data_IF_855226551212
#
_entry.id   IF_855226551212
#
_cell.length_a   1.000
_cell.length_b   1.000
_cell.length_c   1.000
_cell.angle_alpha   90.00
_cell.angle_beta   90.00
_cell.angle_gamma   90.00
#
_symmetry.space_group_name_H-M   'P 1'
#
loop_
_entity.id
_entity.type
_entity.pdbx_description
1 polymer ?
#
# COMPACT_ATOMS: atom_id res chain seq x y z
N UNK A 1 -12.93 21.48 -32.01
CA UNK A 1 -11.87 21.80 -30.73
C UNK A 1 -12.73 20.55 -29.84
N UNK A 2 -11.44 19.44 -29.39
CA UNK A 2 -11.69 18.23 -28.99
C UNK A 2 -11.01 18.71 -27.47
N UNK A 3 -12.76 18.63 -26.86
CA UNK A 3 -12.72 18.59 -25.42
C UNK A 3 -11.95 17.37 -24.87
N UNK A 4 -10.13 17.26 -24.21
CA UNK A 4 -10.08 16.96 -23.19
C UNK A 4 -10.71 16.88 -22.25
N UNK A 5 -11.32 16.02 -22.20
CA UNK A 5 -12.22 15.70 -21.01
C UNK A 5 -11.08 15.38 -19.88
N UNK A 6 -10.24 15.83 -19.18
CA UNK A 6 -9.68 15.30 -18.18
C UNK A 6 -9.50 14.43 -17.03
N UNK A 7 -8.78 12.81 -17.60
CA UNK A 7 -9.76 11.75 -17.02
C UNK A 7 -9.24 12.59 -15.67
N UNK A 8 -9.98 11.64 -14.72
CA UNK A 8 -9.61 12.32 -13.22
C UNK A 8 -8.40 10.64 -12.69
N UNK A 9 -7.32 11.35 -12.24
CA UNK A 9 -6.13 10.84 -11.35
C UNK A 9 -6.98 9.33 -10.95
N UNK A 10 -6.21 7.87 -11.09
CA UNK A 10 -6.94 7.19 -10.33
C UNK A 10 -6.65 7.29 -8.74
N UNK A 11 -7.28 7.22 -8.09
CA UNK A 11 -6.47 7.46 -6.64
C UNK A 11 -6.54 6.40 -5.81
N UNK A 12 -5.27 5.99 -5.43
CA UNK A 12 -4.42 5.19 -4.62
C UNK A 12 -4.36 5.06 -3.48
N UNK A 13 -4.52 3.99 -2.25
CA UNK A 13 -4.08 4.04 -0.58
C UNK A 13 -3.33 3.32 -0.83
N UNK A 14 -1.95 3.47 -0.83
CA UNK A 14 -0.87 2.98 -0.73
C UNK A 14 -0.21 2.44 0.75
N UNK A 15 -0.23 1.32 0.70
CA UNK A 15 0.28 0.45 2.19
C UNK A 15 1.43 -0.44 2.03
N UNK A 16 2.86 -0.02 2.83
CA UNK A 16 3.96 -0.20 2.81
C UNK A 16 3.82 -1.72 3.51
N UNK A 17 5.33 -2.16 4.13
CA UNK A 17 5.40 -3.52 4.15
C UNK A 17 6.02 -3.53 5.84
N UNK A 18 5.86 -4.68 6.05
CA UNK A 18 6.58 -4.75 7.77
C UNK A 18 7.88 -4.16 7.60
N UNK A 19 7.42 -3.08 9.08
CA UNK A 19 8.93 -2.57 9.17
C UNK A 19 9.21 -1.53 8.35
N UNK A 20 8.40 -0.89 7.51
CA UNK A 20 9.32 0.36 6.58
C UNK A 20 8.08 1.33 6.51
N UNK A 21 8.07 2.39 5.57
CA UNK A 21 7.22 3.39 6.38
C UNK A 21 6.67 4.20 4.77
N UNK A 22 5.70 4.75 4.39
CA UNK A 22 4.73 5.26 3.14
C UNK A 22 6.08 6.29 2.28
N UNK A 23 6.80 7.10 3.49
CA UNK A 23 7.97 7.55 2.29
C UNK A 23 8.87 6.50 2.25
N UNK A 24 9.34 5.36 2.36
CA UNK A 24 9.97 4.14 1.60
C UNK A 24 9.40 3.65 0.51
N UNK A 25 7.94 3.51 0.97
CA UNK A 25 6.89 2.73 -0.35
C UNK A 25 7.02 3.68 -1.55
N UNK A 26 7.14 5.05 -1.74
CA UNK A 26 6.87 6.05 -2.07
C UNK A 26 8.08 6.72 -3.30
N UNK A 27 9.15 6.17 -2.31
CA UNK A 27 10.80 6.34 -3.03
C UNK A 27 10.89 5.43 -3.93
N UNK A 28 10.31 4.14 -3.85
CA UNK A 28 9.97 2.67 -4.43
C UNK A 28 9.21 3.13 -5.71
N UNK A 29 7.76 3.15 -5.31
CA UNK A 29 7.34 3.66 -6.60
C UNK A 29 7.47 4.72 -7.58
N UNK A 30 7.98 5.71 -7.00
CA UNK A 30 8.67 6.89 -7.85
C UNK A 30 9.54 6.64 -9.04
N UNK A 31 10.14 5.14 -8.80
CA UNK A 31 11.01 4.07 -9.99
C UNK A 31 10.07 3.93 -11.31
N UNK A 32 8.69 4.07 -10.85
CA UNK A 32 7.88 3.71 -12.46
C UNK A 32 7.95 4.45 -13.67
N UNK A 33 7.83 4.23 -14.87
CA UNK A 33 7.74 5.23 -15.71
C UNK A 33 6.78 6.39 -15.31
N UNK A 34 7.25 7.90 -15.78
CA UNK A 34 6.11 9.07 -15.59
C UNK A 34 5.14 8.79 -16.20
N UNK A 35 4.83 8.34 -17.79
CA UNK A 35 3.23 8.31 -18.10
C UNK A 35 2.69 7.20 -17.17
N UNK A 36 3.60 6.37 -16.14
CA UNK A 36 2.31 5.53 -15.17
C UNK A 36 1.76 6.91 -14.34
N UNK A 37 2.83 7.40 -13.30
CA UNK A 37 2.40 7.94 -12.35
C UNK A 37 1.64 9.28 -12.97
N UNK A 38 1.80 9.97 -13.84
CA UNK A 38 0.64 11.07 -14.78
C UNK A 38 -0.63 11.00 -14.03
N UNK A 39 -1.21 9.47 -14.37
CA UNK A 39 -2.14 8.84 -14.24
C UNK A 39 -3.02 8.31 -13.05
N UNK A 40 -1.61 8.59 -11.59
CA UNK A 40 -2.22 8.07 -10.49
C UNK A 40 -2.09 9.12 -9.88
N UNK A 41 -2.95 9.22 -8.64
CA UNK A 41 -2.98 9.85 -7.38
C UNK A 41 -2.61 9.26 -6.29
N UNK A 42 -1.15 8.91 -5.76
CA UNK A 42 -0.50 7.89 -4.94
C UNK A 42 -0.73 9.06 -3.16
N UNK A 43 -1.60 8.26 -2.57
CA UNK A 43 -1.51 8.61 -1.13
C UNK A 43 -0.60 7.58 -0.31
N UNK A 44 0.04 8.00 0.33
CA UNK A 44 1.13 6.85 1.17
C UNK A 44 0.78 7.38 2.38
N UNK A 45 0.58 5.75 3.25
CA UNK A 45 -0.06 6.16 4.27
C UNK A 45 0.78 5.28 5.42
N UNK A 46 1.65 5.92 6.60
CA UNK A 46 2.26 5.09 7.58
C UNK A 46 1.43 4.35 8.68
N UNK A 47 1.46 3.12 9.04
CA UNK A 47 0.92 1.92 9.82
C UNK A 47 1.58 2.70 11.21
N UNK A 48 -0.02 2.46 12.16
CA UNK A 48 -0.08 3.15 13.12
C UNK A 48 0.91 2.89 14.29
N UNK A 49 2.06 1.65 14.11
CA UNK A 49 2.91 1.02 15.27
C UNK A 49 4.12 1.60 15.17
N UNK A 50 4.81 2.08 15.83
CA UNK A 50 6.20 2.32 15.56
C UNK A 50 7.24 0.67 15.33
N UNK A 51 7.76 0.71 14.25
CA UNK A 51 8.41 -0.95 14.54
C UNK A 51 9.20 -1.29 15.51
N UNK A 52 8.95 -2.39 16.43
CA UNK A 52 9.75 -3.03 17.54
C UNK A 52 11.13 -3.41 17.30
N UNK A 53 11.61 -3.70 16.58
CA UNK A 53 12.41 -4.65 16.41
C UNK A 53 13.00 -3.62 14.89
N UNK A 54 14.85 -4.70 14.21
CA UNK A 54 15.10 -3.87 13.11
C UNK A 54 14.45 -4.41 11.85
N UNK A 55 14.80 -3.10 11.07
CA UNK A 55 13.92 -3.35 9.68
C UNK A 55 15.18 -4.07 8.62
N UNK A 56 14.91 -4.97 7.71
CA UNK A 56 15.95 -5.09 6.93
C UNK A 56 16.09 -4.28 5.56
N UNK A 57 15.16 -2.72 6.18
CA UNK A 57 15.53 -1.71 5.15
C UNK A 57 16.97 -0.56 6.01
N UNK A 58 17.11 -1.39 6.59
CA UNK A 58 18.46 -0.52 7.65
C UNK A 58 19.52 -0.09 7.04
N UNK A 59 20.23 0.76 7.02
CA UNK A 59 20.90 0.78 6.31
C UNK A 59 21.00 1.11 4.82
N UNK A 60 20.04 1.15 3.94
CA UNK A 60 19.52 1.40 2.86
C UNK A 60 18.47 2.28 3.19
N UNK A 61 17.46 3.03 3.63
CA UNK A 61 17.01 3.44 4.16
C UNK A 61 16.44 4.34 5.49
N UNK A 62 16.40 5.64 5.20
CA UNK A 62 16.67 5.66 6.98
C UNK A 62 15.40 5.65 7.53
N UNK A 63 15.35 5.24 9.05
CA UNK A 63 13.75 5.41 9.94
C UNK A 63 13.22 6.93 9.50
N UNK A 64 11.87 6.71 10.59
CA UNK A 64 11.54 5.65 11.04
C UNK A 64 10.64 4.60 10.15
N UNK A 65 10.91 3.93 11.09
CA UNK A 65 10.07 2.45 10.52
C UNK A 65 8.66 2.13 11.18
N UNK A 66 7.40 1.66 10.58
CA UNK A 66 6.25 1.51 11.20
C UNK A 66 5.51 -0.08 10.90
N UNK A 67 4.60 -0.77 11.46
CA UNK A 67 4.25 -1.97 11.62
C UNK A 67 2.73 -1.43 11.89
N UNK A 68 1.96 -2.56 10.69
CA UNK A 68 0.50 -2.36 10.84
C UNK A 68 0.25 -3.10 11.84
N UNK A 69 0.33 -4.17 12.37
CA UNK A 69 0.80 -4.98 13.36
C UNK A 69 1.39 -5.90 13.76
N UNK A 70 1.63 -6.02 15.07
CA UNK A 70 2.30 -6.79 15.39
C UNK A 70 2.11 -8.73 15.54
N UNK A 71 3.46 -9.54 15.26
CA UNK A 71 3.40 -10.70 15.14
C UNK A 71 4.08 -11.21 16.82
N UNK A 72 3.95 -12.41 17.63
CA UNK A 72 5.07 -12.52 18.56
C UNK A 72 5.73 -13.45 17.37
N UNK A 73 7.07 -14.26 18.15
CA UNK A 73 7.95 -14.73 17.34
C UNK A 73 7.83 -16.14 16.95
N UNK A 74 6.73 -16.12 17.03
CA UNK A 74 6.17 -17.81 16.51
C UNK A 74 5.25 -17.40 15.38
N UNK A 75 4.82 -16.48 15.12
CA UNK A 75 3.92 -16.15 14.33
C UNK A 75 2.62 -16.44 14.45
N UNK A 76 2.26 -17.00 15.49
CA UNK A 76 0.96 -17.78 16.44
C UNK A 76 -0.18 -16.56 17.06
N UNK A 77 0.31 -15.75 17.19
CA UNK A 77 -0.43 -14.68 17.89
C UNK A 77 -0.14 -13.39 17.45
N UNK A 78 -1.40 -12.90 16.27
CA UNK A 78 -1.21 -11.16 16.02
C UNK A 78 -1.93 -10.25 16.96
N UNK A 79 -1.56 -9.15 17.27
CA UNK A 79 -1.97 -7.85 17.93
C UNK A 79 -1.97 -7.21 17.38
N UNK A 80 -2.95 -5.94 17.66
CA UNK A 80 -3.41 -4.73 16.78
C UNK A 80 -3.81 -4.56 15.69
N UNK A 81 -4.79 -5.51 14.95
CA UNK A 81 -4.83 -5.98 13.47
C UNK A 81 -6.00 -5.83 13.41
N UNK A 82 -7.06 -5.83 14.12
CA UNK A 82 -8.43 -5.01 14.41
C UNK A 82 -8.28 -3.75 14.40
N UNK A 83 -7.93 -3.19 15.33
CA UNK A 83 -7.47 -1.57 15.28
C UNK A 83 -6.49 -1.29 14.18
N UNK A 84 -5.48 -1.68 13.40
CA UNK A 84 -5.45 -0.99 12.46
C UNK A 84 -6.45 -1.32 11.22
N UNK A 85 -7.26 -2.65 11.04
CA UNK A 85 -8.22 -2.39 10.17
C UNK A 85 -9.11 -1.11 10.05
N UNK A 86 -9.47 -1.20 11.32
CA UNK A 86 -10.14 0.36 11.97
C UNK A 86 -9.97 1.39 11.39
N UNK A 87 -8.15 1.79 11.90
CA UNK A 87 -7.86 2.88 11.37
C UNK A 87 -7.37 3.25 10.24
N UNK A 88 -7.58 2.15 9.25
CA UNK A 88 -7.68 2.70 7.61
C UNK A 88 -8.86 2.44 7.39
N UNK A 89 -10.00 1.96 7.65
CA UNK A 89 -11.31 2.17 7.34
C UNK A 89 -11.68 3.77 7.61
N UNK A 90 -11.06 4.52 9.07
CA UNK A 90 -11.62 6.30 9.20
C UNK A 90 -10.49 6.31 8.31
N UNK A 91 -9.66 6.20 8.20
CA UNK A 91 -8.53 7.23 6.71
C UNK A 91 -9.65 7.60 5.90
N UNK A 92 -10.37 5.92 5.00
CA UNK A 92 -10.86 6.02 3.88
C UNK A 92 -12.04 6.40 3.89
N UNK A 93 -12.76 6.52 4.63
CA UNK A 93 -14.00 7.32 5.19
C UNK A 93 -13.54 8.84 5.58
N UNK A 94 -12.32 9.44 5.90
CA UNK A 94 -12.22 10.87 6.41
C UNK A 94 -11.77 11.16 4.71
N UNK A 95 -10.91 10.74 3.89
CA UNK A 95 -9.72 11.28 3.17
C UNK A 95 -10.02 10.61 1.99
N UNK A 96 -11.32 9.76 1.18
CA UNK A 96 -11.52 9.24 0.42
C UNK A 96 -12.19 10.04 -0.52
N UNK A 97 -12.70 9.73 -1.80
CA UNK A 97 -12.81 8.44 -2.51
C UNK A 97 -11.42 8.17 -2.88
N UNK A 98 -11.17 7.12 -2.44
CA UNK A 98 -10.56 5.78 -3.54
C UNK A 98 -10.25 4.83 -3.86
N UNK A 99 -9.59 4.76 -4.99
CA UNK A 99 -10.17 4.00 -6.56
C UNK A 99 -9.53 2.41 -6.37
N UNK A 100 -9.01 2.45 -4.98
CA UNK A 100 -7.84 0.98 -5.13
C UNK A 100 -6.94 1.08 -3.85
N UNK A 101 -6.43 -0.16 -4.13
CA UNK A 101 -4.80 0.06 -2.70
C UNK A 101 -3.90 -0.45 -3.97
N UNK A 102 -2.48 0.43 -3.20
CA UNK A 102 -1.02 -0.43 -3.67
C UNK A 102 -0.51 -0.93 -2.54
N UNK A 103 -0.37 -2.23 -1.98
CA UNK A 103 -0.37 -2.46 -1.27
C UNK A 103 1.32 -3.70 -1.02
N UNK A 104 2.03 -3.69 0.22
CA UNK A 104 3.01 -4.70 0.03
C UNK A 104 3.26 -5.26 0.89
N UNK A 105 3.82 -6.68 1.09
CA UNK A 105 3.79 -7.41 2.13
C UNK A 105 2.51 -7.76 3.03
N UNK A 106 2.85 -7.01 4.51
CA UNK A 106 2.57 -6.73 5.40
C UNK A 106 1.07 -6.02 5.17
N UNK A 107 1.30 -4.69 4.49
CA UNK A 107 0.08 -3.79 3.91
C UNK A 107 -0.93 -4.79 2.64
N UNK A 108 -0.58 -5.95 1.91
CA UNK A 108 -1.54 -6.59 1.45
C UNK A 108 -2.31 -7.60 2.21
N UNK A 109 -1.96 -7.79 3.34
CA UNK A 109 -2.72 -8.68 4.60
C UNK A 109 -4.09 -7.94 4.50
N UNK A 110 -3.48 -6.89 5.31
CA UNK A 110 -4.79 -5.76 5.93
C UNK A 110 -5.85 -5.37 4.29
N UNK A 111 -5.08 -5.22 3.29
CA UNK A 111 -6.10 -5.15 2.16
C UNK A 111 -6.79 -6.02 1.44
N UNK A 112 -6.46 -7.46 1.88
CA UNK A 112 -7.07 -8.56 1.50
C UNK A 112 -8.30 -8.50 2.96
N UNK A 113 -7.74 -8.34 3.63
CA UNK A 113 -9.05 -8.36 4.89
C UNK A 113 -10.23 -7.38 5.12
N UNK A 114 -9.89 -6.08 3.86
CA UNK A 114 -10.56 -5.18 4.31
C UNK A 114 -11.96 -5.59 3.95
N UNK A 115 -13.32 -5.31 4.92
CA UNK A 115 -14.45 -5.46 4.05
C UNK A 115 -14.91 -4.86 2.91
N UNK A 116 -15.03 -3.83 2.75
CA UNK A 116 -14.97 -2.87 1.66
C UNK A 116 -14.21 -3.69 0.37
N UNK A 117 -13.44 -4.24 0.32
CA UNK A 117 -12.21 -4.86 -0.52
C UNK A 117 -13.02 -6.49 -0.81
N UNK A 118 -13.65 -7.04 -0.01
CA UNK A 118 -13.97 -8.12 0.04
C UNK A 118 -15.72 -8.39 -0.58
N UNK A 119 -16.76 -7.35 -0.32
CA UNK A 119 -17.62 -7.16 -0.76
C UNK A 119 -18.23 -5.88 -1.56
N UNK A 120 -16.98 -5.36 -2.66
CA UNK A 120 -17.35 -4.50 -3.66
C UNK A 120 -16.08 -4.75 -4.30
N UNK A 121 -15.90 -5.82 -4.85
CA UNK A 121 -15.12 -6.54 -5.81
C UNK A 121 -15.49 -6.50 -7.48
N UNK A 122 -16.40 -5.74 -7.74
CA UNK A 122 -16.59 -5.47 -8.73
C UNK A 122 -16.88 -3.50 -9.14
N UNK A 123 -16.46 -3.19 -8.32
CA UNK A 123 -16.21 -1.10 -8.60
C UNK A 123 -14.60 -0.86 -8.43
N UNK A 124 -13.91 -1.67 -7.24
CA UNK A 124 -12.84 -0.73 -7.04
C UNK A 124 -11.73 -1.52 -7.79
N UNK A 125 -11.09 -0.65 -8.67
CA UNK A 125 -9.58 -1.35 -9.53
C UNK A 125 -8.64 -1.55 -8.74
N UNK A 126 -8.57 -3.25 -8.44
CA UNK A 126 -7.47 -3.26 -7.48
C UNK A 126 -6.16 -3.69 -8.26
N UNK A 127 -4.94 -2.94 -7.37
CA UNK A 127 -3.67 -3.36 -7.83
C UNK A 127 -3.33 -3.73 -6.39
N UNK A 128 -2.82 -5.31 -6.13
CA UNK A 128 -2.30 -5.69 -4.68
C UNK A 128 -0.73 -6.08 -5.54
N UNK A 129 0.25 -5.57 -5.21
CA UNK A 129 1.89 -6.19 -5.42
C UNK A 129 2.43 -6.69 -3.71
N UNK A 130 2.13 -8.37 -3.92
CA UNK A 130 3.12 -9.43 -2.66
C UNK A 130 4.39 -9.56 -3.95
N UNK A 131 5.77 -8.68 -3.22
CA UNK A 131 6.51 -9.67 -3.87
C UNK A 131 7.36 -10.45 -2.35
N UNK A 132 7.24 -11.64 -2.22
CA UNK A 132 8.21 -12.01 -1.52
C UNK A 132 9.60 -12.14 -2.46
N UNK A 133 10.46 -11.73 -1.80
CA UNK A 133 11.88 -11.78 -2.13
C UNK A 133 12.40 -10.37 -3.04
N UNK A 134 13.10 -8.92 -2.62
CA UNK A 134 14.38 -8.69 -3.52
C UNK A 134 15.16 -9.15 -3.50
N UNK A 135 15.84 -9.44 -4.78
CA UNK A 135 16.45 -8.63 -5.73
C UNK A 135 15.43 -8.99 -7.35
N UNK A 136 15.52 -7.85 -8.37
CA UNK A 136 15.51 -7.69 -9.80
C UNK A 136 13.90 -7.18 -10.00
N UNK A 137 13.66 -5.70 -10.02
CA UNK A 137 12.72 -4.97 -10.69
C UNK A 137 13.20 -6.16 -12.55
N UNK A 138 12.91 -7.00 -12.54
CA UNK A 138 12.89 -7.09 -14.45
C UNK A 138 11.34 -7.28 -14.60
N UNK A 139 11.03 -5.70 -15.14
CA UNK A 139 10.10 -5.53 -16.27
C UNK A 139 9.15 -6.47 -17.04
N UNK A 140 8.22 -6.89 -15.96
CA UNK A 140 7.18 -7.78 -16.38
C UNK A 140 6.20 -7.43 -14.91
N UNK A 141 5.95 -6.31 -14.93
CA UNK A 141 4.72 -5.46 -13.94
C UNK A 141 3.70 -6.60 -14.82
N UNK A 142 3.21 -7.58 -14.35
CA UNK A 142 1.21 -7.58 -15.10
C UNK A 142 0.89 -6.56 -14.93
N UNK A 143 0.17 -6.54 -16.01
CA UNK A 143 -0.34 -5.18 -16.69
C UNK A 143 -1.96 -4.90 -16.20
N UNK A 144 -2.34 -4.28 -15.34
CA UNK A 144 -3.66 -3.13 -14.94
C UNK A 144 -4.67 -3.86 -16.42
N UNK A 145 -5.87 -3.91 -16.27
CA UNK A 145 -7.03 -4.03 -17.50
C UNK A 145 -7.36 -1.95 -16.71
N UNK A 146 -6.88 -1.29 -17.64
CA UNK A 146 -7.95 0.43 -17.91
C UNK A 146 -8.93 0.31 -17.48
#
# INVERSE_FOLDING_TARGET
MEDHESQRKVRILCLHGFRTSGEILKQLVLRWPEPVLQKLDLVFLDGPFPAQGRSDVEGIFDPPYFEWFQANEEFTEYTNFEECLAYIEDYMLKNGPFDGFLSFSQGAILAAALPGMQAQVLKQKLIVFCCLNFPFIDSKLTLFRF
#
